data_IF_060669897705
#
_entry.id   IF_060669897705
#
_cell.length_a   1.000
_cell.length_b   1.000
_cell.length_c   1.000
_cell.angle_alpha   90.00
_cell.angle_beta   90.00
_cell.angle_gamma   90.00
#
_symmetry.space_group_name_H-M   'P 1'
#
loop_
_entity.id
_entity.type
_entity.pdbx_description
1 polymer ?
#
# COMPACT_ATOMS: atom_id res chain seq x y z
N UNK A 1 -3.80 -24.27 26.36
CA UNK A 1 -3.79 -23.06 27.38
C UNK A 1 -5.27 -21.93 27.54
N UNK A 2 -6.10 -21.97 27.83
CA UNK A 2 -7.12 -21.00 28.18
C UNK A 2 -6.79 -19.73 28.85
N UNK A 3 -6.97 -18.38 27.85
CA UNK A 3 -6.57 -17.25 28.08
C UNK A 3 -7.31 -16.57 29.56
N UNK A 4 -6.68 -16.01 30.16
CA UNK A 4 -7.16 -15.56 31.22
C UNK A 4 -7.85 -13.74 31.36
N UNK A 5 -8.88 -14.14 31.13
CA UNK A 5 -9.63 -12.24 30.81
C UNK A 5 -9.74 -11.30 31.88
N UNK A 6 -9.88 -11.89 32.87
CA UNK A 6 -9.80 -11.01 34.12
C UNK A 6 -8.39 -10.43 34.40
N UNK A 7 -7.24 -10.84 34.21
CA UNK A 7 -5.44 -10.28 33.71
C UNK A 7 -5.57 -9.47 32.87
N UNK A 8 -6.31 -9.30 31.59
CA UNK A 8 -6.80 -8.55 30.34
C UNK A 8 -7.58 -7.61 30.73
N UNK A 9 -8.56 -7.94 31.21
CA UNK A 9 -9.31 -6.70 31.51
C UNK A 9 -8.88 -5.27 32.49
N UNK A 10 -8.06 -5.80 33.54
CA UNK A 10 -7.25 -4.68 33.81
C UNK A 10 -6.33 -4.22 33.41
N UNK A 11 -5.40 -4.87 32.31
CA UNK A 11 -5.03 -4.32 31.24
C UNK A 11 -5.47 -3.36 29.91
N UNK A 12 -6.50 -3.78 29.57
CA UNK A 12 -7.67 -2.45 28.28
C UNK A 12 -8.09 -1.72 29.34
N UNK A 13 -8.19 -1.60 30.62
CA UNK A 13 -8.57 -0.39 31.99
C UNK A 13 -7.61 0.53 31.57
N UNK A 14 -6.18 0.01 31.87
CA UNK A 14 -5.04 0.99 31.85
C UNK A 14 -4.75 1.64 30.52
N UNK A 15 -5.01 1.12 29.50
CA UNK A 15 -4.83 0.91 27.84
C UNK A 15 -5.40 2.64 27.65
N UNK A 16 -6.95 2.53 28.30
CA UNK A 16 -8.13 3.49 27.98
C UNK A 16 -7.14 4.85 28.63
N UNK A 17 -7.19 4.36 29.77
CA UNK A 17 -6.63 5.69 30.87
C UNK A 17 -5.61 6.80 30.26
N UNK A 18 -4.04 6.01 29.57
CA UNK A 18 -3.38 6.28 28.67
C UNK A 18 -3.83 6.72 27.80
N UNK A 19 -4.49 6.08 26.72
CA UNK A 19 -5.34 6.97 25.52
C UNK A 19 -6.03 8.51 25.75
N UNK A 20 -6.78 8.14 26.83
CA UNK A 20 -7.58 9.59 27.02
C UNK A 20 -6.09 10.65 27.31
N UNK A 21 -5.34 10.40 28.47
CA UNK A 21 -4.37 11.50 28.72
C UNK A 21 -3.47 11.47 27.10
N UNK A 22 -2.97 10.53 26.63
CA UNK A 22 -2.38 11.58 25.24
C UNK A 22 -3.20 12.00 24.61
N UNK A 23 -4.63 12.14 24.31
CA UNK A 23 -5.47 12.78 23.83
C UNK A 23 -5.11 14.31 23.42
N UNK A 24 -4.66 15.02 24.30
CA UNK A 24 -4.33 16.59 24.19
C UNK A 24 -3.06 16.83 23.12
N UNK A 25 -1.96 15.92 23.72
CA UNK A 25 -1.08 16.09 23.04
C UNK A 25 -0.91 15.53 21.48
N UNK A 26 -1.84 14.73 21.45
CA UNK A 26 -1.96 14.33 19.62
C UNK A 26 -2.82 14.74 18.79
N UNK A 27 -3.59 15.60 19.52
CA UNK A 27 -4.24 17.36 18.67
C UNK A 27 -3.30 17.83 18.64
N UNK A 28 -2.39 18.37 19.53
CA UNK A 28 -1.40 19.69 19.20
C UNK A 28 -0.38 18.92 18.61
N UNK A 29 0.23 17.84 17.86
CA UNK A 29 1.02 16.92 16.79
C UNK A 29 0.35 17.72 15.26
N UNK A 30 -1.33 17.06 15.79
CA UNK A 30 -2.00 16.82 14.60
C UNK A 30 -2.18 18.82 13.89
N UNK A 31 -2.47 19.65 15.09
CA UNK A 31 -2.89 20.82 14.31
C UNK A 31 -1.26 21.30 13.94
N UNK A 32 -0.10 21.20 14.31
CA UNK A 32 1.36 21.44 14.37
C UNK A 32 1.42 21.16 12.56
N UNK A 33 1.09 19.68 12.28
CA UNK A 33 1.17 18.89 10.67
C UNK A 33 0.13 19.72 10.58
N UNK A 34 -1.15 20.28 10.23
CA UNK A 34 -2.04 21.02 9.70
C UNK A 34 -1.18 22.81 9.32
N UNK A 35 -0.77 23.10 10.07
CA UNK A 35 -0.10 24.66 9.92
C UNK A 35 1.07 24.19 9.37
N UNK A 36 1.79 23.21 9.28
CA UNK A 36 3.01 23.41 8.55
C UNK A 36 2.54 22.62 6.94
N UNK A 37 1.88 21.67 6.95
CA UNK A 37 1.27 21.74 5.78
C UNK A 37 1.03 22.76 4.73
N UNK A 38 0.14 23.90 5.39
CA UNK A 38 -0.49 24.91 5.14
C UNK A 38 0.31 26.27 5.01
N UNK A 39 1.76 26.13 5.34
CA UNK A 39 2.86 27.37 5.42
C UNK A 39 2.74 27.46 4.07
N UNK A 40 2.73 28.96 3.69
CA UNK A 40 3.04 29.36 2.17
C UNK A 40 4.14 29.61 2.08
N UNK A 41 5.18 29.91 3.37
CA UNK A 41 6.55 30.59 3.11
C UNK A 41 7.50 29.42 2.99
N UNK A 42 6.95 28.12 3.02
CA UNK A 42 7.87 26.57 2.95
C UNK A 42 8.16 26.99 1.54
N UNK A 43 9.76 26.90 1.38
CA UNK A 43 10.25 26.94 0.42
C UNK A 43 10.11 25.19 -0.31
N UNK A 44 9.24 24.85 -1.05
CA UNK A 44 9.14 23.33 -1.73
C UNK A 44 10.49 23.11 -2.14
N UNK A 45 11.02 24.00 -2.88
CA UNK A 45 12.39 23.44 -3.70
C UNK A 45 13.43 22.89 -2.81
N UNK A 46 13.46 23.83 -1.72
CA UNK A 46 14.87 23.89 -0.75
C UNK A 46 13.88 22.33 0.24
N UNK A 47 12.92 22.18 0.40
CA UNK A 47 12.07 21.11 0.76
C UNK A 47 12.56 19.61 -0.10
N UNK A 48 12.57 19.50 -0.97
CA UNK A 48 12.31 18.80 -2.22
C UNK A 48 13.46 18.24 -2.39
N UNK A 49 14.55 18.79 -2.54
CA UNK A 49 16.54 19.02 -2.20
C UNK A 49 16.99 18.13 -1.33
N UNK A 50 16.20 18.64 -0.02
CA UNK A 50 16.58 17.83 1.32
C UNK A 50 16.14 16.90 1.50
N UNK A 51 14.63 16.26 1.01
CA UNK A 51 13.78 14.85 0.88
C UNK A 51 15.24 14.11 0.29
N UNK A 52 15.14 14.36 -0.97
CA UNK A 52 16.45 13.59 -2.02
C UNK A 52 17.89 13.49 -1.29
N UNK A 53 18.45 14.10 -0.59
CA UNK A 53 19.45 14.41 -0.13
C UNK A 53 19.90 13.47 1.52
N UNK A 54 18.77 13.12 1.79
CA UNK A 54 18.55 12.83 3.01
C UNK A 54 18.10 11.53 3.42
N UNK A 55 18.38 10.38 4.32
CA UNK A 55 18.84 9.21 4.83
C UNK A 55 17.57 9.31 5.68
N UNK A 56 16.78 8.36 5.12
CA UNK A 56 15.74 8.59 6.71
C UNK A 56 15.64 6.75 6.75
N UNK A 57 15.43 5.91 8.21
CA UNK A 57 15.06 4.58 8.32
C UNK A 57 13.28 5.00 8.27
N UNK A 58 12.59 5.86 8.38
CA UNK A 58 11.63 5.87 8.03
C UNK A 58 11.51 6.86 6.19
N UNK A 59 9.89 5.98 5.87
CA UNK A 59 9.70 6.20 4.50
C UNK A 59 9.00 7.81 3.97
N UNK A 60 9.72 8.23 3.43
CA UNK A 60 9.06 9.93 3.30
C UNK A 60 8.58 9.90 1.66
N UNK A 61 7.52 11.00 2.02
CA UNK A 61 6.76 10.94 0.25
C UNK A 61 7.53 11.88 -0.33
N UNK A 62 8.25 11.73 -1.63
CA UNK A 62 8.37 12.32 -2.90
C UNK A 62 7.50 13.65 -3.20
N UNK A 63 7.64 15.02 -3.18
CA UNK A 63 6.69 15.96 -3.88
C UNK A 63 6.73 15.73 -5.47
N UNK A 64 5.39 15.76 -5.80
CA UNK A 64 4.98 15.96 -7.49
C UNK A 64 4.60 17.20 -7.70
N UNK A 65 3.16 17.47 -7.03
CA UNK A 65 2.37 18.67 -7.33
C UNK A 65 2.78 19.38 -6.03
N UNK A 66 3.69 19.39 -5.15
CA UNK A 66 3.18 20.46 -4.12
C UNK A 66 3.10 19.55 -2.33
N UNK A 67 2.45 20.46 -2.00
CA UNK A 67 2.23 19.83 -0.73
C UNK A 67 0.86 19.86 -0.19
N UNK A 68 -0.09 21.20 -0.08
CA UNK A 68 -1.70 21.33 0.21
C UNK A 68 -2.34 21.82 -1.14
N UNK A 69 -2.10 21.03 -2.06
CA UNK A 69 -3.09 22.00 -3.39
C UNK A 69 -4.33 20.69 -3.17
N UNK A 70 -4.77 21.43 -3.60
CA UNK A 70 -6.75 19.92 -3.36
C UNK A 70 -7.31 20.18 -4.46
N UNK A 71 -7.92 19.09 -5.38
CA UNK A 71 -8.39 18.66 -6.42
C UNK A 71 -9.46 18.33 -6.26
N UNK A 72 -10.40 18.72 -6.76
CA UNK A 72 -12.26 18.66 -6.92
C UNK A 72 -12.17 17.53 -8.38
N UNK A 73 -12.87 16.53 -7.68
CA UNK A 73 -13.19 15.20 -8.56
C UNK A 73 -13.94 15.54 -10.20
N UNK A 74 -13.47 15.66 -11.20
CA UNK A 74 -13.89 15.28 -12.75
C UNK A 74 -15.40 15.21 -12.29
N UNK A 75 -16.60 15.52 -13.21
CA UNK A 75 -17.57 14.67 -13.41
C UNK A 75 -17.37 13.08 -13.59
N UNK A 76 -18.33 12.38 -13.53
CA UNK A 76 -18.58 11.01 -13.72
C UNK A 76 -18.81 10.89 -14.85
N UNK A 77 -17.99 9.72 -15.48
CA UNK A 77 -17.87 9.38 -17.05
C UNK A 77 -19.84 9.31 -16.97
N UNK A 78 -20.92 9.34 -18.26
CA UNK A 78 -21.97 8.08 -17.81
C UNK A 78 -21.93 7.02 -18.15
N UNK A 79 -21.23 6.60 -18.79
CA UNK A 79 -20.96 4.90 -18.88
C UNK A 79 -19.37 4.62 -18.19
N UNK A 80 -19.30 3.85 -17.25
CA UNK A 80 -18.19 3.51 -16.47
C UNK A 80 -18.13 2.05 -15.97
N UNK A 81 -17.05 1.14 -15.90
CA UNK A 81 -16.79 0.07 -15.21
C UNK A 81 -16.09 -0.09 -14.11
N UNK A 82 -16.13 -0.62 -12.76
CA UNK A 82 -15.44 -0.62 -11.77
C UNK A 82 -15.15 -1.97 -11.40
N UNK A 83 -13.98 -2.77 -12.04
CA UNK A 83 -13.51 -3.88 -11.53
C UNK A 83 -12.70 -4.45 -10.49
N UNK A 84 -12.65 -5.43 -9.53
CA UNK A 84 -11.77 -5.47 -8.36
C UNK A 84 -11.68 -6.71 -8.02
N UNK A 85 -10.45 -7.22 -7.67
CA UNK A 85 -10.35 -8.34 -7.00
C UNK A 85 -9.89 -8.36 -5.57
N UNK A 86 -10.30 -9.42 -4.80
CA UNK A 86 -9.88 -9.75 -3.60
C UNK A 86 -9.77 -11.26 -3.29
N UNK A 87 -8.74 -11.68 -2.80
CA UNK A 87 -8.53 -13.07 -2.37
C UNK A 87 -8.37 -13.80 -0.66
N UNK A 88 -8.48 -15.03 -0.61
CA UNK A 88 -8.04 -15.14 0.46
C UNK A 88 -7.24 -16.58 0.27
N UNK A 89 -6.73 -17.17 1.14
CA UNK A 89 -5.87 -18.61 1.16
C UNK A 89 -5.87 -19.33 2.75
N UNK A 90 -5.54 -20.71 2.38
CA UNK A 90 -5.69 -21.81 3.57
C UNK A 90 -3.70 -21.92 2.98
N UNK A 91 -3.29 -21.99 4.24
CA UNK A 91 -1.57 -21.89 4.05
C UNK A 91 -1.73 -23.62 4.70
N UNK A 92 -0.62 -24.10 4.43
CA UNK A 92 0.28 -25.63 4.26
C UNK A 92 0.24 -26.01 5.72
N UNK A 93 -0.81 -26.99 5.64
CA UNK A 93 -0.71 -27.39 7.79
C UNK A 93 0.40 -28.57 7.92
N UNK A 94 1.40 -28.26 8.32
CA UNK A 94 2.50 -28.93 8.64
C UNK A 94 2.26 -29.89 9.54
N UNK A 95 1.28 -29.97 10.05
CA UNK A 95 1.04 -31.56 10.78
C UNK A 95 0.19 -32.19 10.04
N UNK A 96 -0.17 -32.29 9.00
CA UNK A 96 -0.67 -33.36 7.94
C UNK A 96 0.09 -33.99 6.67
N UNK A 97 -0.20 -35.05 6.45
CA UNK A 97 0.57 -36.05 5.63
C UNK A 97 0.72 -35.56 4.16
N UNK A 98 -0.47 -35.08 3.71
CA UNK A 98 -0.92 -34.03 2.04
C UNK A 98 -0.16 -32.96 2.28
N UNK A 99 0.64 -32.17 1.60
CA UNK A 99 1.25 -30.84 1.75
C UNK A 99 0.09 -30.24 0.51
N UNK A 100 -0.43 -29.18 0.80
CA UNK A 100 -1.16 -28.65 0.13
C UNK A 100 -1.68 -26.70 0.51
N UNK A 101 -1.91 -26.18 -0.39
CA UNK A 101 -2.84 -25.32 -0.12
C UNK A 101 -3.67 -24.62 -1.43
N UNK A 102 -4.15 -23.53 -0.31
CA UNK A 102 -5.45 -23.39 -1.56
C UNK A 102 -5.69 -21.85 -1.72
N UNK A 103 -5.75 -21.43 -2.83
CA UNK A 103 -6.07 -19.78 -3.14
C UNK A 103 -7.99 -19.93 -3.47
N UNK A 104 -8.23 -18.70 -2.78
CA UNK A 104 -9.51 -18.43 -3.78
C UNK A 104 -9.21 -17.18 -4.54
N UNK A 105 -9.65 -16.68 -5.35
CA UNK A 105 -9.38 -15.37 -5.73
C UNK A 105 -10.87 -15.02 -6.48
N UNK A 106 -11.44 -14.04 -5.11
CA UNK A 106 -13.37 -13.42 -5.77
C UNK A 106 -13.09 -12.40 -6.13
N UNK A 107 -13.88 -11.82 -7.67
CA UNK A 107 -13.95 -10.88 -8.24
C UNK A 107 -15.37 -10.13 -8.54
N UNK A 108 -15.42 -8.58 -8.92
CA UNK A 108 -16.43 -7.97 -9.11
C UNK A 108 -16.48 -7.32 -10.25
N UNK A 109 -17.84 -6.94 -11.40
CA UNK A 109 -16.98 -6.04 -12.33
C UNK A 109 -18.64 -5.14 -11.69
N UNK A 110 -19.07 -4.19 -11.69
CA UNK A 110 -19.78 -3.40 -11.58
C UNK A 110 -19.90 -2.64 -12.86
N UNK A 111 -21.14 -2.59 -13.55
CA UNK A 111 -21.24 -1.51 -14.69
C UNK A 111 -22.34 -0.48 -14.23
N UNK A 112 -22.04 0.86 -14.49
CA UNK A 112 -22.58 2.28 -14.20
C UNK A 112 -23.45 2.86 -15.69
N UNK A 113 -24.60 2.78 -15.72
CA UNK A 113 -25.01 4.01 -16.69
C UNK A 113 -26.42 3.33 -17.28
N UNK A 114 -26.60 3.42 -18.30
CA UNK A 114 -27.94 3.05 -19.10
C UNK A 114 -28.13 1.63 -18.94
N UNK A 115 -27.32 0.60 -18.77
CA UNK A 115 -27.74 -0.18 -18.82
C UNK A 115 -26.86 -1.46 -17.39
N UNK A 116 -26.79 -0.70 -16.13
CA UNK A 116 -26.46 -1.33 -15.05
C UNK A 116 -26.75 -2.90 -15.02
N UNK A 117 -25.14 -3.59 -15.21
CA UNK A 117 -24.60 -4.41 -14.61
C UNK A 117 -24.02 -5.38 -13.04
N UNK A 118 -24.08 -6.22 -12.50
CA UNK A 118 -23.24 -6.64 -11.63
C UNK A 118 -22.60 -7.96 -12.02
N UNK A 119 -21.63 -8.48 -12.21
CA UNK A 119 -20.96 -10.03 -12.13
C UNK A 119 -20.05 -10.09 -10.86
N UNK A 120 -20.27 -11.09 -10.40
CA UNK A 120 -19.24 -11.85 -9.61
C UNK A 120 -19.04 -13.13 -9.49
N UNK A 121 -18.26 -13.43 -8.98
CA UNK A 121 -17.25 -14.65 -9.69
C UNK A 121 -16.29 -15.01 -8.38
N UNK A 122 -16.26 -16.28 -8.79
CA UNK A 122 -14.75 -16.96 -7.63
C UNK A 122 -14.32 -17.97 -7.79
N UNK A 123 -13.34 -17.84 -8.30
CA UNK A 123 -12.05 -19.12 -8.73
C UNK A 123 -11.30 -19.72 -7.54
N UNK A 124 -11.27 -20.57 -7.30
CA UNK A 124 -10.52 -21.46 -6.42
C UNK A 124 -9.74 -22.32 -6.84
N UNK A 125 -8.36 -22.69 -6.89
CA UNK A 125 -7.62 -23.41 -7.24
C UNK A 125 -6.61 -23.98 -5.62
N UNK A 126 -6.41 -24.98 -5.99
CA UNK A 126 -6.08 -26.18 -5.28
C UNK A 126 -4.63 -26.27 -5.66
N UNK A 127 -3.48 -26.51 -4.88
CA UNK A 127 -2.26 -26.59 -5.14
C UNK A 127 -1.63 -28.07 -4.38
N UNK A 128 -0.82 -29.01 -5.43
CA UNK A 128 -0.76 -30.12 -4.34
C UNK A 128 0.26 -30.76 -4.95
N UNK A 129 0.90 -30.67 -6.34
CA UNK A 129 1.94 -31.09 -7.12
C UNK A 129 3.24 -30.51 -6.29
N UNK A 130 4.02 -31.30 -6.02
CA UNK A 130 5.24 -30.71 -5.61
C UNK A 130 5.80 -29.41 -6.30
N UNK A 131 6.32 -29.31 -7.84
CA UNK A 131 6.44 -28.54 -8.45
C UNK A 131 5.59 -26.95 -7.98
N UNK A 132 4.41 -27.27 -7.26
CA UNK A 132 3.65 -25.65 -7.33
C UNK A 132 3.93 -25.29 -5.56
N UNK A 133 4.44 -26.62 -4.92
CA UNK A 133 4.36 -26.50 -3.34
C UNK A 133 6.20 -25.79 -3.30
N UNK A 134 6.75 -25.21 -4.29
CA UNK A 134 8.22 -24.81 -4.47
C UNK A 134 7.96 -23.57 -5.57
N UNK A 135 8.77 -22.76 -5.44
CA UNK A 135 9.30 -22.13 -6.59
C UNK A 135 10.92 -22.31 -6.64
N UNK A 136 10.97 -23.22 -8.18
CA UNK A 136 12.56 -23.85 -8.28
C UNK A 136 13.16 -22.43 -9.14
N UNK A 137 14.54 -22.39 -8.69
CA UNK A 137 15.64 -22.14 -9.58
C UNK A 137 15.31 -22.85 -11.12
N UNK A 138 15.95 -21.84 -12.21
CA UNK A 138 16.14 -22.55 -13.89
C UNK A 138 17.67 -23.39 -13.22
N UNK A 139 17.57 -24.12 -13.85
CA UNK A 139 18.50 -24.98 -13.53
C UNK A 139 19.21 -26.27 -12.64
N UNK A 140 18.00 -26.04 -11.63
CA UNK A 140 17.93 -27.27 -10.17
C UNK A 140 18.74 -26.39 -9.24
N UNK A 141 18.34 -26.96 -7.76
CA UNK A 141 18.68 -26.47 -6.46
C UNK A 141 17.56 -26.51 -5.82
N UNK A 142 17.92 -26.04 -4.69
CA UNK A 142 16.96 -25.71 -3.57
C UNK A 142 16.03 -24.55 -3.57
N UNK A 143 14.75 -25.55 -4.00
CA UNK A 143 13.38 -24.49 -4.43
C UNK A 143 13.24 -23.77 -2.80
N UNK A 144 12.61 -22.83 -2.97
CA UNK A 144 11.68 -22.05 -2.04
C UNK A 144 10.47 -22.29 -1.65
N UNK A 145 9.67 -23.04 -0.47
CA UNK A 145 8.26 -23.20 -0.37
C UNK A 145 7.27 -22.29 -0.66
N UNK A 146 6.24 -22.60 -1.07
CA UNK A 146 5.16 -21.49 -1.00
C UNK A 146 4.46 -21.67 0.28
N UNK A 147 4.54 -21.04 1.27
CA UNK A 147 4.29 -20.60 2.63
C UNK A 147 4.34 -19.27 3.01
N UNK A 148 3.16 -19.14 4.39
CA UNK A 148 3.05 -18.23 4.96
C UNK A 148 2.97 -16.77 4.08
N UNK A 149 4.08 -15.81 3.98
CA UNK A 149 4.64 -14.68 3.85
C UNK A 149 4.68 -14.76 1.95
N UNK A 150 4.98 -16.07 2.02
CA UNK A 150 5.57 -16.37 0.68
C UNK A 150 3.84 -16.60 -0.52
N UNK A 151 3.09 -17.16 0.53
CA UNK A 151 1.96 -17.63 -0.03
C UNK A 151 0.89 -16.13 -0.12
N UNK A 152 1.21 -15.28 0.79
CA UNK A 152 0.61 -14.37 0.76
C UNK A 152 0.71 -13.55 -0.62
N UNK A 153 2.21 -13.60 -1.25
CA UNK A 153 2.82 -12.78 -2.35
C UNK A 153 1.89 -13.60 -3.55
N UNK A 154 2.22 -14.77 -3.53
CA UNK A 154 1.62 -15.55 -4.86
C UNK A 154 0.20 -15.67 -5.05
N UNK A 155 -0.78 -15.25 -4.01
CA UNK A 155 -2.08 -14.67 -3.95
C UNK A 155 -2.05 -13.34 -4.73
N UNK A 156 -1.33 -12.44 -4.34
CA UNK A 156 -1.57 -10.88 -4.82
C UNK A 156 -1.21 -11.09 -6.03
N UNK A 157 -0.72 -11.98 -6.32
CA UNK A 157 -0.01 -12.35 -7.82
C UNK A 157 -1.35 -12.73 -8.78
N UNK A 158 -2.07 -13.56 -8.05
CA UNK A 158 -2.78 -14.29 -8.85
C UNK A 158 -3.98 -13.43 -8.65
N UNK A 159 -4.77 -12.38 -7.69
CA UNK A 159 -5.47 -11.15 -7.89
C UNK A 159 -5.32 -10.13 -8.81
N UNK A 160 -4.27 -9.88 -9.47
CA UNK A 160 -3.63 -8.87 -10.33
C UNK A 160 -3.80 -9.44 -11.49
N UNK A 161 -3.39 -10.60 -11.77
CA UNK A 161 -3.57 -11.94 -12.93
C UNK A 161 -5.26 -11.84 -13.40
N UNK A 162 -6.05 -12.07 -12.32
CA UNK A 162 -7.45 -12.69 -12.38
C UNK A 162 -7.87 -11.14 -13.24
N UNK A 163 -7.59 -9.75 -12.54
CA UNK A 163 -7.91 -8.40 -12.49
C UNK A 163 -7.67 -7.87 -13.92
N UNK A 164 -6.51 -8.50 -14.43
CA UNK A 164 -5.96 -8.33 -15.57
C UNK A 164 -7.06 -8.62 -16.75
N UNK A 165 -7.08 -10.32 -16.37
CA UNK A 165 -7.89 -10.79 -17.26
C UNK A 165 -9.47 -10.24 -17.51
N UNK A 166 -9.92 -9.62 -16.72
CA UNK A 166 -11.15 -9.15 -16.11
C UNK A 166 -11.31 -7.93 -17.25
N UNK A 167 -10.50 -7.20 -17.15
CA UNK A 167 -9.35 -5.67 -17.53
C UNK A 167 -9.96 -5.99 -19.51
N UNK A 168 -8.90 -7.38 -19.86
CA UNK A 168 -9.12 -8.02 -21.35
C UNK A 168 -10.80 -8.03 -21.86
N UNK A 169 -11.82 -8.58 -21.04
CA UNK A 169 -12.75 -8.42 -20.80
C UNK A 169 -13.96 -7.75 -21.39
N UNK A 170 -13.39 -6.17 -21.26
CA UNK A 170 -13.83 -4.95 -21.42
C UNK A 170 -14.05 -4.71 -22.73
N UNK A 171 -15.10 -4.20 -23.31
CA UNK A 171 -15.18 -3.30 -24.70
C UNK A 171 -14.22 -2.48 -24.95
N UNK A 172 -13.78 -2.06 -26.62
CA UNK A 172 -12.91 -1.47 -26.71
C UNK A 172 -13.61 -0.28 -26.37
N UNK A 173 -12.70 1.21 -26.21
CA UNK A 173 -13.37 2.51 -25.96
C UNK A 173 -14.39 2.50 -24.34
N UNK A 174 -14.37 1.51 -23.99
CA UNK A 174 -14.91 1.42 -22.69
C UNK A 174 -13.71 2.55 -21.55
N UNK A 175 -14.93 2.74 -20.50
CA UNK A 175 -14.16 3.61 -19.20
C UNK A 175 -13.98 2.95 -18.32
N UNK A 176 -13.24 2.44 -17.36
CA UNK A 176 -13.11 1.54 -16.64
C UNK A 176 -11.95 1.86 -15.36
N UNK A 177 -12.31 1.64 -13.91
CA UNK A 177 -11.24 1.88 -12.66
C UNK A 177 -11.79 -0.06 -12.47
N UNK A 178 -9.56 -0.53 -12.65
CA UNK A 178 -9.47 -1.58 -11.87
C UNK A 178 -8.88 -1.05 -10.46
N UNK A 179 -9.48 -2.27 -9.48
CA UNK A 179 -8.72 -2.24 -7.84
C UNK A 179 -8.28 -3.27 -7.57
N UNK A 180 -7.28 -3.24 -7.08
CA UNK A 180 -6.88 -4.00 -6.12
C UNK A 180 -6.89 -3.63 -4.49
N UNK A 181 -7.52 -4.86 -4.01
CA UNK A 181 -7.55 -4.66 -2.70
C UNK A 181 -5.66 -4.66 -1.66
N UNK A 182 -5.61 -3.68 -0.89
CA UNK A 182 -4.24 -3.56 -0.24
C UNK A 182 -3.73 -2.39 -0.98
N UNK A 183 -2.07 -2.99 -1.14
CA UNK A 183 -1.05 -2.16 -1.54
C UNK A 183 -0.45 -2.75 -3.20
N UNK A 184 -0.31 -1.68 -3.90
CA UNK A 184 0.31 -1.80 -5.23
C UNK A 184 1.74 -2.12 -5.21
N UNK A 185 2.36 -1.70 -4.03
CA UNK A 185 3.74 -2.09 -3.35
C UNK A 185 3.29 -3.35 -2.74
N UNK A 186 3.90 -4.45 -3.82
CA UNK A 186 4.35 -5.92 -2.86
C UNK A 186 5.08 -6.11 -1.78
N UNK A 187 4.84 -5.55 -0.43
CA UNK A 187 5.90 -5.01 0.54
C UNK A 187 6.24 -6.59 1.15
N UNK A 188 5.85 -7.73 0.87
CA UNK A 188 6.20 -9.10 1.32
C UNK A 188 7.86 -9.54 0.89
N UNK A 189 7.72 -8.86 -0.42
CA UNK A 189 9.14 -8.84 -1.13
C UNK A 189 10.22 -7.82 -0.15
N UNK A 190 10.03 -6.63 0.01
CA UNK A 190 10.61 -5.89 0.66
C UNK A 190 11.24 -6.16 1.93
N UNK A 191 10.60 -6.85 2.99
CA UNK A 191 11.02 -7.15 4.15
C UNK A 191 11.89 -7.95 4.33
N UNK A 192 11.89 -9.25 2.94
CA UNK A 192 12.94 -10.71 3.29
C UNK A 192 13.64 -10.68 2.22
N UNK A 193 14.95 -11.11 2.40
CA UNK A 193 16.12 -11.44 1.75
C UNK A 193 15.85 -12.82 1.05
N UNK A 194 14.26 -12.92 -0.08
CA UNK A 194 14.25 -13.69 -0.80
C UNK A 194 15.75 -13.98 -1.74
N UNK A 195 15.99 -15.09 -2.38
CA UNK A 195 16.70 -15.28 -3.56
C UNK A 195 15.60 -14.76 -4.83
N UNK A 196 17.14 -14.36 -6.01
CA UNK A 196 16.51 -13.45 -7.06
C UNK A 196 15.38 -14.20 -7.99
N UNK A 197 15.57 -15.50 -8.01
CA UNK A 197 14.61 -16.72 -8.62
C UNK A 197 13.06 -16.34 -7.85
N UNK A 198 12.80 -16.37 -6.55
CA UNK A 198 11.50 -15.96 -6.34
C UNK A 198 11.16 -14.49 -6.80
N UNK A 199 12.16 -13.60 -6.66
CA UNK A 199 11.52 -12.27 -6.94
C UNK A 199 11.67 -12.34 -8.30
N UNK A 200 12.12 -12.89 -9.22
CA UNK A 200 12.30 -13.27 -10.68
C UNK A 200 10.64 -13.80 -10.65
N UNK A 201 10.05 -14.53 -10.45
CA UNK A 201 9.13 -15.45 -10.25
C UNK A 201 8.08 -14.74 -10.02
N UNK A 202 7.31 -13.83 -8.67
CA UNK A 202 6.69 -13.28 -8.34
C UNK A 202 6.40 -12.15 -8.28
N UNK A 203 7.69 -11.07 -9.36
CA UNK A 203 7.99 -10.03 -9.27
C UNK A 203 7.71 -9.40 -10.29
N UNK A 204 8.71 -9.97 -11.18
CA UNK A 204 8.90 -9.92 -12.73
C UNK A 204 8.09 -10.45 -13.39
N UNK A 205 8.20 -11.58 -13.57
CA UNK A 205 7.59 -12.60 -14.50
C UNK A 205 5.85 -12.42 -13.77
N UNK A 206 5.38 -12.54 -12.65
CA UNK A 206 4.27 -12.52 -12.01
C UNK A 206 3.53 -11.44 -12.11
N UNK A 207 3.32 -10.30 -10.90
CA UNK A 207 3.05 -8.90 -10.37
C UNK A 207 2.82 -7.94 -11.41
N UNK A 208 4.75 -7.42 -11.78
CA UNK A 208 5.03 -6.39 -12.89
C UNK A 208 4.48 -6.35 -14.17
N UNK A 209 4.11 -7.80 -15.08
CA UNK A 209 4.16 -8.26 -16.41
C UNK A 209 2.37 -8.11 -16.06
N UNK A 210 1.40 -8.58 -14.92
CA UNK A 210 -0.03 -8.22 -14.95
C UNK A 210 -0.11 -6.72 -14.97
N UNK A 211 0.49 -6.11 -14.31
CA UNK A 211 0.63 -4.58 -14.18
C UNK A 211 0.80 -3.74 -15.73
N UNK A 212 1.24 -4.43 -16.33
CA UNK A 212 2.05 -3.83 -17.35
C UNK A 212 0.76 -4.71 -18.46
N UNK A 213 0.46 -5.81 -18.46
CA UNK A 213 -0.42 -6.00 -19.24
C UNK A 213 -2.23 -5.34 -18.99
N UNK A 214 -2.44 -4.89 -17.91
CA UNK A 214 -3.55 -3.29 -18.12
C UNK A 214 -3.05 -2.17 -17.91
N UNK A 215 -1.59 -1.83 -18.37
CA UNK A 215 -0.81 -0.79 -18.57
C UNK A 215 -1.23 -0.80 -20.60
N UNK A 216 -0.90 -1.50 -20.72
CA UNK A 216 -0.82 -2.06 -22.42
C UNK A 216 -2.67 -1.91 -22.78
N UNK A 217 -3.46 -2.42 -21.94
CA UNK A 217 -4.89 -1.89 -22.56
C UNK A 217 -5.40 -0.73 -22.12
N UNK A 218 -5.05 0.13 -21.53
CA UNK A 218 -5.39 1.19 -21.89
C UNK A 218 -4.95 2.16 -23.28
N UNK A 219 -4.47 1.39 -23.92
CA UNK A 219 -4.36 1.78 -25.43
C UNK A 219 -5.67 1.85 -26.25
N UNK A 220 -6.62 0.94 -25.87
CA UNK A 220 -7.76 0.71 -26.48
C UNK A 220 -8.90 1.30 -25.40
N UNK A 221 -8.47 1.49 -24.55
CA UNK A 221 -9.90 1.56 -22.98
C UNK A 221 -9.14 2.94 -22.31
N UNK A 222 -10.08 3.42 -21.60
CA UNK A 222 -9.56 4.42 -20.70
C UNK A 222 -9.63 3.86 -19.51
N UNK A 223 -8.93 2.73 -19.29
CA UNK A 223 -8.22 2.06 -18.02
C UNK A 223 -7.30 2.67 -16.93
N UNK A 224 -7.92 3.13 -15.69
CA UNK A 224 -7.05 3.31 -14.57
C UNK A 224 -6.94 2.47 -13.44
N UNK A 225 -5.99 1.95 -13.45
CA UNK A 225 -5.14 1.30 -12.30
C UNK A 225 -4.91 1.87 -10.92
N UNK A 226 -5.83 1.19 -9.80
CA UNK A 226 -5.68 2.24 -8.36
C UNK A 226 -5.69 0.59 -7.64
N UNK A 227 -5.11 0.85 -6.34
CA UNK A 227 -5.41 0.50 -4.83
C UNK A 227 -6.01 0.95 -3.79
N UNK A 228 -6.37 0.08 -2.98
CA UNK A 228 -7.47 1.09 -2.00
C UNK A 228 -6.93 0.02 -0.99
N UNK A 229 -6.57 0.74 0.64
CA UNK A 229 -6.22 0.32 1.68
C UNK A 229 -7.09 0.94 3.06
N UNK A 230 -7.85 0.16 3.21
CA UNK A 230 -8.57 0.68 4.45
C UNK A 230 -8.20 0.58 5.75
N UNK A 231 -8.46 1.86 6.39
CA UNK A 231 -7.54 2.45 7.54
C UNK A 231 -5.74 2.58 7.55
N UNK A 232 -5.48 3.11 6.78
CA UNK A 232 -3.84 3.19 6.42
C UNK A 232 -3.67 3.60 7.34
N UNK A 233 -2.30 3.09 8.05
CA UNK A 233 -1.12 3.31 9.19
C UNK A 233 -0.01 4.04 8.03
N UNK A 234 0.24 4.73 6.86
CA UNK A 234 1.11 5.02 6.55
C UNK A 234 1.22 6.89 6.85
N UNK A 235 2.75 7.17 6.85
CA UNK A 235 2.99 8.11 7.75
C UNK A 235 4.07 8.93 6.78
N UNK A 236 4.09 8.85 5.12
CA UNK A 236 5.18 9.34 4.21
C UNK A 236 5.13 10.59 4.28
N UNK A 237 3.56 11.26 3.74
CA UNK A 237 3.69 12.59 4.12
C UNK A 237 3.77 13.37 5.09
N UNK A 238 3.40 12.64 6.38
CA UNK A 238 3.56 13.42 7.69
C UNK A 238 5.56 13.58 7.79
N UNK A 239 5.77 12.65 6.96
CA UNK A 239 7.49 12.34 7.78
C UNK A 239 8.02 13.29 6.61
N UNK A 240 7.64 14.02 5.24
CA UNK A 240 7.85 14.90 4.27
C UNK A 240 7.74 16.28 6.00
N UNK A 241 6.26 16.30 6.15
CA UNK A 241 6.84 17.18 7.00
C UNK A 241 7.74 17.26 8.26
N UNK A 242 7.79 16.15 8.93
CA UNK A 242 9.57 16.05 9.74
C UNK A 242 10.77 16.56 9.20
N UNK A 243 10.80 16.01 8.18
CA UNK A 243 11.89 16.88 7.25
C UNK A 243 11.60 17.77 7.25
N UNK A 244 10.57 18.56 7.01
CA UNK A 244 10.56 20.15 7.11
C UNK A 244 10.42 20.86 8.07
N UNK A 245 10.61 20.37 9.10
CA UNK A 245 10.54 21.06 10.69
C UNK A 245 11.61 20.80 11.39
N UNK A 246 12.72 19.81 10.47
CA UNK A 246 14.20 19.63 11.20
C UNK A 246 14.94 20.29 10.81
N UNK A 247 15.53 20.57 11.71
CA UNK A 247 16.86 22.07 11.80
C UNK A 247 18.16 22.40 10.70
N UNK A 248 18.30 20.50 11.17
CA UNK A 248 19.44 20.06 9.85
C UNK A 248 19.24 20.14 8.54
N UNK A 249 19.95 20.70 7.25
CA UNK A 249 19.77 20.52 6.23
C UNK A 249 20.10 19.33 5.74
N UNK A 250 20.93 18.30 6.07
CA UNK A 250 20.79 17.35 5.91
C UNK A 250 20.50 15.79 6.53
N UNK A 251 19.25 15.30 6.66
CA UNK A 251 19.30 14.38 8.09
C UNK A 251 19.92 12.82 7.45
N UNK A 252 20.26 12.50 8.49
CA UNK A 252 21.22 10.83 8.10
C UNK A 252 20.53 10.43 10.22
N UNK A 253 19.88 9.65 10.14
CA UNK A 253 18.45 9.02 10.75
C UNK A 253 19.81 8.35 11.58
N UNK A 254 20.61 7.47 10.97
CA UNK A 254 21.26 6.52 11.51
C UNK A 254 22.76 7.01 12.49
N UNK A 255 23.14 8.28 12.27
CA UNK A 255 23.76 8.78 12.32
C UNK A 255 24.07 10.45 13.33
N UNK A 256 22.51 10.87 12.66
CA UNK A 256 22.56 12.63 13.44
C UNK A 256 21.58 12.32 14.87
N UNK A 257 20.29 11.43 14.74
CA UNK A 257 19.32 11.65 15.67
C UNK A 257 19.47 11.36 16.74
N UNK A 258 20.99 10.67 17.41
CA UNK A 258 20.79 10.15 18.75
C UNK A 258 21.31 11.59 19.69
N UNK A 259 22.21 12.89 18.73
CA UNK A 259 22.62 13.52 19.61
C UNK A 259 21.88 14.68 19.29
N UNK A 260 20.64 14.75 18.57
CA UNK A 260 19.99 15.88 18.85
C UNK A 260 19.48 16.84 19.65
N UNK A 261 19.72 18.02 20.08
CA UNK A 261 19.35 18.33 21.63
C UNK A 261 18.20 19.32 21.07
N UNK A 262 17.42 19.54 20.09
CA UNK A 262 16.33 19.94 19.66
C UNK A 262 15.27 19.18 18.63
N UNK A 263 14.20 18.11 18.83
CA UNK A 263 13.54 17.22 18.11
C UNK A 263 12.33 18.06 17.56
N UNK A 264 12.33 19.22 16.86
CA UNK A 264 11.04 19.53 16.37
C UNK A 264 10.41 18.99 15.22
N UNK A 265 11.58 17.97 14.64
CA UNK A 265 10.46 16.91 14.00
C UNK A 265 9.82 15.94 14.53
N UNK A 266 10.03 15.98 16.16
CA UNK A 266 8.81 15.23 16.40
C UNK A 266 7.90 15.94 16.68
N UNK A 267 7.49 17.16 16.61
CA UNK A 267 6.53 17.99 16.71
C UNK A 267 4.96 17.51 15.87
N UNK A 268 5.30 16.87 15.24
CA UNK A 268 3.92 16.00 14.41
C UNK A 268 4.51 14.48 14.40
N UNK A 269 5.04 13.52 15.22
CA UNK A 269 5.32 12.39 15.62
C UNK A 269 4.12 11.49 16.04
N UNK A 270 3.95 10.55 15.42
CA UNK A 270 2.40 9.61 15.69
C UNK A 270 1.07 10.33 14.94
N UNK A 271 1.07 11.07 14.15
CA UNK A 271 0.18 12.05 13.09
C UNK A 271 0.35 10.55 12.17
N UNK A 272 -0.94 10.03 11.37
CA UNK A 272 -0.75 9.54 10.18
C UNK A 272 -1.63 9.99 8.91
N UNK A 273 -1.16 10.49 7.78
CA UNK A 273 -1.47 10.40 6.28
C UNK A 273 -2.64 10.88 5.93
N UNK A 274 -3.80 9.91 7.06
CA UNK A 274 -5.43 9.53 7.35
C UNK A 274 -5.51 10.58 7.57
N UNK A 275 -5.05 10.91 8.83
CA UNK A 275 -5.68 12.48 9.91
C UNK A 275 -5.26 13.39 9.38
N UNK A 276 -4.16 13.51 8.46
CA UNK A 276 -3.73 14.90 7.76
C UNK A 276 -4.98 15.54 6.63
N UNK A 277 -5.14 14.08 5.85
CA UNK A 277 -6.22 14.75 4.59
C UNK A 277 -7.48 14.22 5.38
N UNK A 278 -8.32 13.61 6.21
CA UNK A 278 -9.69 13.70 6.94
C UNK A 278 -10.05 14.87 7.31
N UNK A 279 -8.63 15.74 7.86
CA UNK A 279 -8.90 17.44 8.38
C UNK A 279 -9.01 18.41 7.42
N UNK A 280 -8.45 17.79 5.43
CA UNK A 280 -7.73 18.72 4.81
C UNK A 280 -8.72 18.38 3.22
N UNK A 281 -9.20 17.79 2.99
CA UNK A 281 -10.14 17.50 2.08
C UNK A 281 -11.39 17.12 2.31
N UNK A 282 -12.46 17.90 1.91
CA UNK A 282 -13.99 17.66 1.29
C UNK A 282 -13.90 16.42 0.71
N UNK A 283 -15.74 15.77 0.90
CA UNK A 283 -16.10 14.76 -0.06
C UNK A 283 -15.47 15.31 -1.36
N UNK A 284 -15.23 14.27 -2.54
CA UNK A 284 -15.02 13.79 -3.47
C UNK A 284 -13.53 14.80 -4.37
N UNK A 285 -12.64 15.45 -3.05
CA UNK A 285 -11.72 16.05 -3.58
C UNK A 285 -10.44 15.26 -3.25
N UNK A 286 -9.45 15.22 -3.49
CA UNK A 286 -7.79 14.60 -4.03
C UNK A 286 -6.69 15.34 -3.66
N UNK A 287 -5.86 15.00 -2.49
CA UNK A 287 -4.83 16.07 -2.60
C UNK A 287 -3.51 15.75 -3.79
N UNK A 288 -2.80 16.51 -3.11
CA UNK A 288 -1.70 16.74 -4.36
C UNK A 288 -1.07 15.29 -4.48
N UNK A 289 -0.52 15.41 -5.58
CA UNK A 289 0.59 13.95 -5.70
C UNK A 289 1.75 13.16 -4.96
N UNK A 290 1.81 12.73 -4.43
CA UNK A 290 3.03 12.10 -3.80
C UNK A 290 3.84 10.78 -4.01
N UNK A 291 5.15 11.17 -4.55
CA UNK A 291 5.92 9.36 -5.09
C UNK A 291 6.51 8.62 -3.54
N UNK A 292 6.24 7.71 -3.93
CA UNK A 292 6.55 6.59 -2.81
C UNK A 292 8.71 6.58 -3.14
N UNK A 293 9.04 7.00 -1.93
CA UNK A 293 10.33 6.55 -2.31
C UNK A 293 11.15 4.79 -1.41
N UNK A 294 10.17 4.06 -1.37
CA UNK A 294 10.66 2.48 -1.18
C UNK A 294 11.29 2.03 -2.57
N UNK A 295 12.57 1.38 -1.68
CA UNK A 295 13.61 1.03 -2.37
C UNK A 295 13.28 -0.14 -3.52
N UNK A 296 12.09 -0.72 -3.34
CA UNK A 296 11.27 -1.69 -4.39
C UNK A 296 10.34 -0.81 -5.74
N UNK A 297 10.23 0.33 -5.41
CA UNK A 297 9.43 1.13 -6.39
C UNK A 297 10.76 2.29 -7.03
N UNK A 298 11.73 1.79 -5.63
CA UNK A 298 12.95 2.66 -7.18
C UNK A 298 14.03 1.31 -7.44
N UNK A 299 13.73 0.10 -7.40
CA UNK A 299 14.72 -0.67 -7.96
C UNK A 299 14.05 -1.47 -9.11
N UNK A 300 12.78 -1.58 -9.31
CA UNK A 300 11.93 -2.20 -10.51
C UNK A 300 11.13 -1.00 -10.91
#
# INVERSE_FOLDING_TARGET
MSLDLTKVAAQVGNMVARLKASGEERRKRLQTALDTLNDKSLDLEGLKKKIDASQTTWLVAGLVDGLSPRYKAPPLPPEFSVLATDGSHIDVDRHKSTRCYLINIGAVVLQYGSSPQALLDSSPALYFGDEELVIAPNGGGRGQPIEGVLLGIKRAVDECHRLAELAKELPKDSSALALVDGSLILWGLAGQTYPEFVTEALLTKGFLRHLEEIRRLNAERRLALASYISFPRSTDVVNALRVALCPKEIIDTDKDCEKCTSRECEAVAGVQDRELFANTLEEGKRSALFSSRSSIVQKH
#
